data_IF_223698577875
#
_entry.id   IF_223698577875
#
_cell.length_a   1.000
_cell.length_b   1.000
_cell.length_c   1.000
_cell.angle_alpha   90.00
_cell.angle_beta   90.00
_cell.angle_gamma   90.00
#
_symmetry.space_group_name_H-M   'P 1'
#
loop_
_entity.id
_entity.type
_entity.pdbx_description
1 polymer ?
#
# COMPACT_ATOMS: atom_id res chain seq x y z
N UNK A 1 -40.87 22.77 -28.03
CA UNK A 1 -41.19 22.79 -29.62
C UNK A 1 -42.65 22.37 -29.43
N UNK A 2 -43.81 23.48 -30.21
CA UNK A 2 -44.98 23.20 -29.72
C UNK A 2 -45.92 22.23 -30.38
N UNK A 3 -46.30 21.41 -29.39
CA UNK A 3 -47.29 19.95 -30.26
C UNK A 3 -48.49 20.65 -30.29
N UNK A 4 -48.83 20.42 -31.96
CA UNK A 4 -50.19 21.31 -32.23
C UNK A 4 -51.28 20.20 -31.86
N UNK A 5 -52.51 21.00 -32.20
CA UNK A 5 -53.80 20.39 -31.62
C UNK A 5 -54.59 20.62 -33.20
N UNK A 6 -54.99 18.71 -33.60
CA UNK A 6 -55.71 18.20 -34.99
C UNK A 6 -56.87 18.10 -34.48
N UNK A 7 -57.42 18.60 -34.54
CA UNK A 7 -59.36 18.37 -34.51
C UNK A 7 -60.18 18.42 -35.93
N UNK A 8 -60.75 17.19 -36.07
CA UNK A 8 -60.47 16.77 -37.39
C UNK A 8 -62.45 17.26 -37.33
N UNK A 9 -62.92 17.84 -37.66
CA UNK A 9 -64.67 17.90 -38.19
C UNK A 9 -64.52 17.11 -39.47
N UNK A 10 -65.77 16.11 -39.53
CA UNK A 10 -66.06 16.10 -40.86
C UNK A 10 -67.52 15.80 -40.53
N UNK A 11 -68.28 16.74 -41.07
CA UNK A 11 -69.54 16.91 -41.72
C UNK A 11 -69.82 16.88 -42.66
N UNK A 12 -71.29 16.41 -43.44
CA UNK A 12 -72.07 16.62 -43.76
C UNK A 12 -71.91 15.57 -45.46
N UNK A 13 -73.03 14.48 -45.67
CA UNK A 13 -73.78 14.27 -46.67
C UNK A 13 -75.00 14.01 -46.53
N UNK A 14 -75.93 14.95 -47.15
CA UNK A 14 -77.14 14.39 -48.09
C UNK A 14 -78.33 14.19 -47.48
N UNK A 15 -79.44 15.01 -47.64
CA UNK A 15 -81.11 15.15 -47.14
C UNK A 15 -81.53 14.39 -48.72
N UNK A 16 -82.68 13.58 -48.77
CA UNK A 16 -83.87 13.18 -48.56
C UNK A 16 -84.70 12.10 -48.76
N UNK A 17 -86.06 11.82 -47.87
CA UNK A 17 -87.34 11.70 -48.78
C UNK A 17 -86.76 9.97 -49.00
N UNK A 18 -88.03 9.55 -47.81
CA UNK A 18 -88.86 8.40 -48.42
C UNK A 18 -89.97 8.77 -47.52
N UNK A 19 -91.53 9.07 -47.95
CA UNK A 19 -92.73 8.91 -47.45
C UNK A 19 -93.42 7.31 -47.34
N UNK A 20 -93.78 6.79 -46.51
CA UNK A 20 -94.89 5.64 -46.97
C UNK A 20 -94.66 4.23 -46.96
N UNK A 21 -95.49 3.95 -45.12
CA UNK A 21 -96.30 2.65 -45.19
C UNK A 21 -95.72 1.72 -44.74
N UNK A 22 -95.54 0.78 -43.93
CA UNK A 22 -96.50 0.18 -43.39
C UNK A 22 -96.25 -0.77 -41.89
N UNK A 23 -96.85 -1.27 -40.95
CA UNK A 23 -96.59 -1.65 -40.01
C UNK A 23 -96.07 -3.23 -40.10
N UNK A 24 -94.64 -3.75 -39.24
CA UNK A 24 -94.54 -4.62 -38.78
C UNK A 24 -93.08 -4.74 -37.52
N UNK A 25 -93.96 -5.43 -36.21
CA UNK A 25 -92.80 -5.72 -35.20
C UNK A 25 -91.95 -4.88 -34.58
N UNK A 26 -92.72 -4.08 -33.51
CA UNK A 26 -92.29 -3.11 -32.58
C UNK A 26 -91.31 -3.71 -31.10
N UNK A 27 -91.06 -5.05 -31.54
CA UNK A 27 -90.15 -5.62 -30.12
C UNK A 27 -89.02 -6.60 -30.66
N UNK A 28 -87.96 -5.96 -31.71
CA UNK A 28 -86.99 -6.54 -31.98
C UNK A 28 -85.83 -5.55 -31.72
N UNK A 29 -86.25 -4.06 -31.94
CA UNK A 29 -85.33 -3.04 -32.09
C UNK A 29 -84.89 -2.60 -30.66
N UNK A 30 -85.77 -2.85 -29.87
CA UNK A 30 -85.70 -2.64 -28.56
C UNK A 30 -84.97 -3.55 -27.70
N UNK A 31 -85.21 -4.59 -27.89
CA UNK A 31 -84.54 -5.96 -26.92
C UNK A 31 -82.73 -5.66 -27.87
N UNK A 32 -82.15 -5.50 -29.21
CA UNK A 32 -81.27 -5.34 -29.55
C UNK A 32 -80.57 -4.26 -29.28
N UNK A 33 -80.92 -3.03 -29.08
CA UNK A 33 -80.40 -1.88 -28.49
C UNK A 33 -80.01 -2.11 -26.85
N UNK A 34 -80.63 -3.03 -25.91
CA UNK A 34 -80.53 -2.88 -24.64
C UNK A 34 -79.54 -4.49 -24.50
N UNK A 35 -79.32 -5.11 -25.70
CA UNK A 35 -77.87 -5.53 -25.54
C UNK A 35 -76.55 -5.28 -25.78
N UNK A 36 -76.60 -4.15 -26.73
CA UNK A 36 -75.42 -3.46 -26.87
C UNK A 36 -74.95 -2.58 -25.79
N UNK A 37 -76.44 -1.77 -25.34
CA UNK A 37 -75.54 -1.50 -24.04
C UNK A 37 -75.43 -1.84 -23.12
N UNK A 38 -75.88 -3.09 -22.76
CA UNK A 38 -74.83 -4.11 -21.77
C UNK A 38 -73.58 -4.48 -21.97
N UNK A 39 -73.34 -4.46 -23.07
CA UNK A 39 -71.96 -5.05 -23.91
C UNK A 39 -71.14 -3.52 -23.37
N UNK A 40 -71.13 -1.90 -23.90
CA UNK A 40 -71.07 -1.17 -23.36
C UNK A 40 -70.42 -0.61 -22.08
N UNK A 41 -71.50 -1.05 -21.32
CA UNK A 41 -71.06 -1.18 -19.59
C UNK A 41 -70.11 -1.88 -19.48
N UNK A 42 -70.02 -3.43 -19.95
CA UNK A 42 -69.07 -4.23 -19.64
C UNK A 42 -67.79 -3.94 -20.17
N UNK A 43 -67.44 -3.15 -21.32
CA UNK A 43 -66.53 -2.59 -21.91
C UNK A 43 -66.26 -1.63 -21.21
N UNK A 44 -66.86 -0.46 -20.61
CA UNK A 44 -66.54 0.78 -19.61
C UNK A 44 -65.71 0.08 -18.42
N UNK A 45 -66.36 -0.71 -17.56
CA UNK A 45 -65.98 -1.38 -16.77
C UNK A 45 -64.42 -2.18 -16.72
N UNK A 46 -64.11 -3.04 -17.54
CA UNK A 46 -62.74 -3.34 -18.23
C UNK A 46 -62.26 -2.43 -18.61
N UNK A 47 -62.65 -1.12 -19.35
CA UNK A 47 -61.68 -0.05 -19.62
C UNK A 47 -60.76 0.74 -18.23
N UNK A 48 -62.09 0.94 -16.45
CA UNK A 48 -61.83 1.57 -15.93
C UNK A 48 -60.67 0.44 -15.11
N UNK A 49 -60.75 -0.74 -14.88
CA UNK A 49 -60.28 -1.73 -14.22
C UNK A 49 -58.74 -1.32 -15.06
N UNK A 50 -58.66 -1.81 -16.18
CA UNK A 50 -57.34 -1.33 -16.97
C UNK A 50 -56.51 -0.08 -16.70
N UNK A 51 -57.79 1.67 -16.48
CA UNK A 51 -57.05 2.54 -16.15
C UNK A 51 -55.99 2.01 -14.86
N UNK A 52 -56.91 1.75 -13.95
CA UNK A 52 -56.05 1.62 -12.42
C UNK A 52 -54.91 0.78 -12.93
N UNK A 53 -55.17 -0.34 -13.25
CA UNK A 53 -53.61 -1.06 -13.18
C UNK A 53 -52.41 -0.17 -14.29
N UNK A 54 -53.15 -0.02 -14.80
CA UNK A 54 -51.77 1.48 -15.60
C UNK A 54 -51.65 2.45 -14.82
N UNK A 55 -52.31 3.30 -13.68
CA UNK A 55 -51.83 3.86 -12.94
C UNK A 55 -51.09 3.47 -11.93
N UNK A 56 -51.37 2.33 -11.37
CA UNK A 56 -50.74 1.78 -10.49
C UNK A 56 -49.25 1.40 -10.70
N UNK A 57 -48.87 0.66 -12.06
CA UNK A 57 -47.99 0.59 -12.66
C UNK A 57 -47.01 2.09 -12.87
N UNK A 58 -47.68 2.79 -13.04
CA UNK A 58 -47.19 3.81 -13.70
C UNK A 58 -46.18 4.48 -12.18
N UNK A 59 -46.71 4.25 -10.69
CA UNK A 59 -46.56 4.71 -9.77
C UNK A 59 -45.43 4.01 -9.17
N UNK A 60 -45.51 2.35 -9.37
CA UNK A 60 -44.51 1.45 -9.47
C UNK A 60 -43.14 2.48 -9.81
N UNK A 61 -43.06 2.21 -11.22
CA UNK A 61 -41.98 3.01 -12.22
C UNK A 61 -41.51 4.15 -11.39
N UNK A 62 -42.39 5.31 -11.19
CA UNK A 62 -41.61 6.28 -10.15
C UNK A 62 -41.08 5.90 -9.04
N UNK A 63 -41.69 4.92 -8.33
CA UNK A 63 -40.78 4.52 -7.09
C UNK A 63 -39.92 3.65 -7.07
N UNK A 64 -39.44 2.83 -8.45
CA UNK A 64 -38.51 2.04 -8.76
C UNK A 64 -37.36 2.74 -9.54
N UNK A 65 -37.48 4.36 -10.25
CA UNK A 65 -36.61 5.02 -10.82
C UNK A 65 -36.30 5.83 -9.38
N UNK A 66 -36.78 6.28 -8.63
CA UNK A 66 -36.33 7.23 -6.99
C UNK A 66 -35.48 6.24 -6.35
N UNK A 67 -35.58 4.46 -6.71
CA UNK A 67 -34.83 4.04 -5.92
C UNK A 67 -33.36 3.31 -6.64
N UNK A 68 -33.49 3.47 -7.98
CA UNK A 68 -32.42 3.16 -8.84
C UNK A 68 -31.27 4.83 -8.44
N UNK A 69 -31.91 5.91 -8.77
CA UNK A 69 -31.01 7.19 -8.38
C UNK A 69 -31.15 7.41 -7.13
N UNK A 70 -31.54 6.67 -6.32
CA UNK A 70 -30.56 6.50 -4.89
C UNK A 70 -29.63 5.89 -4.84
N UNK A 71 -29.46 4.24 -5.44
CA UNK A 71 -28.76 3.20 -5.35
C UNK A 71 -27.50 3.59 -6.41
N UNK A 72 -27.60 4.76 -7.66
CA UNK A 72 -26.61 5.31 -8.28
C UNK A 72 -25.82 6.21 -7.21
N UNK A 73 -26.37 7.00 -6.15
CA UNK A 73 -25.82 7.94 -5.29
C UNK A 73 -24.99 7.19 -4.18
N UNK A 74 -25.49 6.02 -4.04
CA UNK A 74 -24.85 5.16 -2.94
C UNK A 74 -23.68 4.87 -3.59
N UNK A 75 -23.40 4.08 -4.82
CA UNK A 75 -22.85 3.50 -5.19
C UNK A 75 -21.39 4.57 -5.75
N UNK A 76 -21.82 5.71 -6.15
CA UNK A 76 -20.65 6.83 -6.48
C UNK A 76 -19.94 7.33 -5.19
N UNK A 77 -20.83 7.23 -4.17
CA UNK A 77 -20.15 7.38 -2.70
C UNK A 77 -19.01 6.25 -2.24
N UNK A 78 -19.74 5.58 -2.90
CA UNK A 78 -19.07 4.40 -2.05
C UNK A 78 -17.63 4.44 -3.07
N UNK A 79 -17.95 4.33 -4.31
CA UNK A 79 -16.59 4.45 -5.19
C UNK A 79 -15.72 5.47 -4.90
N UNK A 80 -16.35 6.88 -4.40
CA UNK A 80 -15.84 7.79 -4.02
C UNK A 80 -14.29 7.72 -3.03
N UNK A 81 -14.81 6.75 -2.02
CA UNK A 81 -14.52 6.53 -0.78
C UNK A 81 -13.76 5.24 -1.05
N UNK A 82 -13.29 4.20 -1.98
CA UNK A 82 -12.21 3.69 -2.56
C UNK A 82 -11.33 4.39 -2.98
N UNK A 83 -11.91 5.37 -4.18
CA UNK A 83 -10.95 5.95 -4.55
C UNK A 83 -9.70 6.94 -3.97
N UNK A 84 -10.27 7.56 -2.74
CA UNK A 84 -9.18 8.08 -2.04
C UNK A 84 -8.66 7.47 -1.25
N UNK A 85 -9.06 5.66 -0.94
CA UNK A 85 -8.23 4.94 0.02
C UNK A 85 -7.33 4.47 -0.67
N UNK A 86 -7.55 4.43 -2.56
CA UNK A 86 -6.42 3.76 -3.27
C UNK A 86 -5.46 4.82 -3.22
N UNK A 87 -5.82 6.40 -3.29
CA UNK A 87 -4.83 7.03 -3.34
C UNK A 87 -3.84 7.28 -2.19
N UNK A 88 -4.45 7.27 -1.12
CA UNK A 88 -3.51 6.76 -0.10
C UNK A 88 -2.62 6.18 0.05
N UNK A 89 -2.65 4.87 -0.31
CA UNK A 89 -2.03 3.51 -0.59
C UNK A 89 -0.87 3.58 -1.65
N UNK A 90 -1.43 4.62 -2.79
CA UNK A 90 -0.42 4.51 -3.64
C UNK A 90 0.55 5.66 -3.64
N UNK A 91 0.23 6.91 -2.60
CA UNK A 91 1.41 7.69 -1.93
C UNK A 91 2.10 6.94 -1.22
N UNK A 92 1.73 5.79 -0.24
CA UNK A 92 2.90 5.47 0.81
C UNK A 92 3.55 4.00 0.11
N UNK A 93 3.02 3.38 -1.47
CA UNK A 93 3.58 3.01 -2.25
C UNK A 93 5.17 3.64 -2.89
N UNK A 94 4.35 4.53 -3.02
CA UNK A 94 5.36 5.64 -3.97
C UNK A 94 6.81 5.97 -2.76
N UNK A 95 6.11 6.55 -1.88
CA UNK A 95 7.55 7.12 -0.41
C UNK A 95 8.73 6.10 -0.43
N UNK A 96 7.49 4.85 -0.01
CA UNK A 96 8.16 3.65 0.50
C UNK A 96 9.43 3.25 -0.53
N UNK A 97 8.93 3.41 -2.10
CA UNK A 97 10.08 3.31 -3.28
C UNK A 97 11.02 3.54 -3.37
N UNK A 98 10.93 5.18 -3.30
CA UNK A 98 11.80 6.25 -3.09
C UNK A 98 13.07 6.30 -2.16
N UNK A 99 12.29 5.93 -0.30
CA UNK A 99 13.32 5.56 0.68
C UNK A 99 13.87 4.29 0.31
N UNK A 100 13.75 3.58 -0.24
CA UNK A 100 14.46 2.33 -0.78
C UNK A 100 15.27 2.73 -1.92
N UNK A 101 15.33 2.90 -3.16
CA UNK A 101 16.10 3.39 -3.68
C UNK A 101 17.45 4.79 -3.40
N UNK A 102 17.11 5.44 -2.55
CA UNK A 102 17.69 6.44 -1.69
C UNK A 102 18.81 5.74 -0.86
N UNK A 103 18.47 4.72 0.02
CA UNK A 103 19.12 3.70 0.73
C UNK A 103 19.97 2.79 0.15
N UNK A 104 19.29 2.32 -0.89
CA UNK A 104 20.14 1.28 -1.78
C UNK A 104 21.45 2.22 -2.62
N UNK A 105 21.29 3.87 -2.92
CA UNK A 105 22.09 4.66 -3.70
C UNK A 105 22.98 5.03 -2.59
N UNK A 106 22.67 5.50 -0.93
CA UNK A 106 23.56 5.48 -0.07
C UNK A 106 24.64 4.25 0.04
N UNK A 107 24.11 2.94 0.56
CA UNK A 107 24.66 1.92 -0.02
C UNK A 107 25.87 1.45 -0.94
N UNK A 108 24.85 1.91 -1.88
CA UNK A 108 26.35 1.93 -3.30
C UNK A 108 27.78 2.95 -2.82
N UNK A 109 26.80 4.12 -2.48
CA UNK A 109 28.11 5.03 -2.60
C UNK A 109 29.38 4.50 -0.90
N UNK A 110 28.99 4.07 0.05
CA UNK A 110 29.29 3.91 0.96
C UNK A 110 30.35 2.48 0.77
N UNK A 111 29.34 1.53 -0.25
CA UNK A 111 30.66 0.34 -0.82
C UNK A 111 31.34 0.84 -1.27
N UNK A 112 31.36 1.86 -2.40
CA UNK A 112 32.54 2.05 -3.57
C UNK A 112 33.50 2.99 -2.56
N UNK A 113 33.33 3.57 -1.37
CA UNK A 113 34.40 4.47 -0.88
C UNK A 113 34.79 3.40 0.16
N UNK A 114 34.33 2.36 0.77
CA UNK A 114 35.12 1.22 1.36
C UNK A 114 36.07 0.37 -0.21
N UNK A 115 35.69 0.31 -0.90
CA UNK A 115 36.14 -0.99 -2.00
C UNK A 115 37.69 -0.01 -2.00
N UNK A 116 37.41 1.39 -2.32
CA UNK A 116 38.52 2.44 -2.99
C UNK A 116 39.56 2.27 -1.77
N UNK A 117 38.72 2.72 -0.35
CA UNK A 117 40.20 2.42 0.65
C UNK A 117 40.78 1.09 0.70
N UNK A 118 40.07 0.37 0.36
CA UNK A 118 40.44 -1.06 0.88
C UNK A 118 41.89 -1.25 -0.73
N UNK A 119 41.83 -0.71 -1.41
CA UNK A 119 42.51 -1.16 -2.84
C UNK A 119 43.60 0.29 -2.60
N UNK A 120 43.33 1.33 -2.14
CA UNK A 120 44.30 2.06 -1.37
C UNK A 120 45.50 1.22 -0.01
N UNK A 121 44.79 0.78 0.68
CA UNK A 121 45.03 -0.19 1.66
C UNK A 121 46.49 -1.34 1.34
N UNK A 122 45.65 -2.33 0.18
CA UNK A 122 46.47 -3.34 -0.73
C UNK A 122 47.46 -2.71 -1.04
N UNK A 123 47.34 -1.74 -2.02
CA UNK A 123 48.88 -1.26 -2.61
C UNK A 123 49.75 -0.64 -2.13
N UNK A 124 49.15 0.00 -0.48
CA UNK A 124 50.52 0.39 0.27
C UNK A 124 51.22 -0.83 0.75
N UNK A 125 50.30 -1.81 1.03
CA UNK A 125 50.79 -3.59 1.46
C UNK A 125 52.00 -3.75 0.03
N UNK A 126 51.63 -3.53 -0.58
CA UNK A 126 52.56 -4.59 -2.13
C UNK A 126 53.59 -3.11 -2.18
N UNK A 127 53.86 -1.85 -1.59
CA UNK A 127 54.88 -1.32 -1.40
C UNK A 127 55.92 -1.57 -1.11
N UNK A 128 55.05 -1.44 0.11
CA UNK A 128 55.95 -2.21 1.76
C UNK A 128 56.60 -3.81 1.39
N UNK A 129 55.85 -4.73 1.01
CA UNK A 129 56.34 -5.82 0.30
C UNK A 129 57.40 -6.02 -0.88
N UNK A 130 57.60 -4.74 -1.48
CA UNK A 130 58.94 -4.51 -2.59
C UNK A 130 59.82 -3.89 -1.85
N UNK A 131 59.65 -3.26 -1.12
CA UNK A 131 61.06 -2.54 -0.12
C UNK A 131 61.42 -3.71 0.74
N UNK A 132 62.10 -4.65 -0.03
CA UNK A 132 63.06 -5.36 0.86
C UNK A 132 64.07 -4.53 1.87
N UNK A 133 64.23 -4.80 2.75
CA UNK A 133 65.74 -3.84 3.48
C UNK A 133 66.71 -4.02 2.31
N UNK A 134 66.98 -3.29 1.64
CA UNK A 134 68.39 -3.28 1.20
C UNK A 134 69.15 -2.87 2.03
N UNK A 135 70.12 -3.54 2.51
CA UNK A 135 71.92 -4.11 3.32
C UNK A 135 71.18 -3.44 4.76
N UNK A 136 71.88 -5.21 5.53
CA UNK A 136 72.98 -5.15 5.84
C UNK A 136 73.71 -6.48 6.31
N UNK A 137 74.59 -6.29 4.57
CA UNK A 137 75.23 -7.69 4.80
C UNK A 137 76.48 -7.68 5.94
N UNK A 138 75.84 -8.05 6.88
CA UNK A 138 77.18 -8.49 8.04
C UNK A 138 77.78 -9.94 7.43
N UNK A 139 78.76 -9.53 7.03
CA UNK A 139 80.26 -10.11 6.48
C UNK A 139 80.18 -11.40 7.50
N UNK A 140 80.42 -12.90 7.28
CA UNK A 140 80.10 -14.05 8.49
C UNK A 140 81.99 -13.94 8.88
N UNK A 141 82.54 -13.45 9.58
CA UNK A 141 83.86 -13.35 10.34
C UNK A 141 82.93 -13.69 12.10
N UNK A 142 82.89 -14.95 12.54
CA UNK A 142 83.10 -15.43 13.09
C UNK A 142 83.53 -14.54 14.59
N UNK A 143 82.52 -13.87 15.59
CA UNK A 143 83.33 -13.58 16.49
C UNK A 143 81.71 -13.58 17.38
N UNK A 144 81.11 -14.49 17.79
CA UNK A 144 80.75 -14.84 19.03
C UNK A 144 79.68 -13.70 19.68
N UNK A 145 78.47 -13.76 19.46
CA UNK A 145 77.56 -13.34 20.25
C UNK A 145 76.84 -14.01 21.24
N UNK A 146 77.15 -14.03 22.26
CA UNK A 146 76.43 -15.25 23.33
C UNK A 146 75.19 -14.59 23.50
N UNK A 147 73.70 -15.25 23.32
CA UNK A 147 72.56 -14.57 24.19
C UNK A 147 72.14 -16.06 24.58
N UNK A 148 72.37 -16.03 25.93
CA UNK A 148 71.22 -16.88 26.63
C UNK A 148 69.84 -16.73 26.52
N UNK A 149 69.41 -17.94 25.99
CA UNK A 149 67.57 -17.38 26.02
C UNK A 149 67.21 -17.21 27.76
N UNK A 150 66.88 -16.32 27.84
CA UNK A 150 65.19 -16.35 28.32
C UNK A 150 64.35 -15.71 27.88
N UNK A 151 63.33 -15.99 27.36
CA UNK A 151 62.54 -15.23 26.53
C UNK A 151 61.65 -14.67 27.62
N UNK A 152 61.60 -13.01 27.46
CA UNK A 152 60.36 -12.40 28.16
C UNK A 152 60.25 -12.00 27.00
N UNK A 153 59.13 -12.37 27.01
CA UNK A 153 57.80 -11.76 25.69
C UNK A 153 58.04 -10.37 26.40
N UNK A 154 57.87 -9.44 25.27
CA UNK A 154 57.75 -8.68 25.08
C UNK A 154 56.45 -7.72 25.35
N UNK A 155 56.63 -6.60 26.92
CA UNK A 155 55.51 -6.12 27.58
C UNK A 155 54.34 -5.77 26.91
N UNK A 156 53.35 -6.74 26.97
CA UNK A 156 52.31 -6.90 26.34
C UNK A 156 51.33 -5.74 28.08
N UNK A 157 50.76 -4.82 27.62
CA UNK A 157 50.09 -4.02 28.62
C UNK A 157 48.58 -4.63 28.89
N UNK A 158 48.70 -5.10 30.19
CA UNK A 158 47.48 -5.71 30.75
C UNK A 158 46.36 -4.94 30.11
N UNK A 159 45.49 -6.06 29.56
CA UNK A 159 44.12 -5.58 28.88
C UNK A 159 42.91 -5.55 30.04
N UNK A 160 43.13 -6.33 31.11
CA UNK A 160 42.33 -6.62 32.35
C UNK A 160 43.09 -6.70 33.70
N UNK A 161 42.19 -7.17 34.63
CA UNK A 161 42.69 -7.19 35.93
C UNK A 161 43.38 -8.23 36.14
N UNK A 162 43.21 -9.63 35.29
CA UNK A 162 43.61 -11.21 34.74
C UNK A 162 44.81 -11.14 34.45
N UNK A 163 45.21 -10.13 33.51
CA UNK A 163 46.42 -9.47 32.87
C UNK A 163 47.87 -9.07 33.69
N UNK A 164 46.99 -8.43 34.74
CA UNK A 164 48.26 -7.86 35.86
C UNK A 164 49.08 -8.94 36.00
N UNK A 165 50.18 -9.21 35.83
CA UNK A 165 51.50 -10.25 36.07
C UNK A 165 52.01 -9.98 37.27
N UNK A 166 51.53 -8.70 38.13
CA UNK A 166 52.47 -8.40 39.35
C UNK A 166 51.26 -8.27 40.15
N UNK A 167 50.15 -9.27 40.75
CA UNK A 167 49.42 -9.46 41.75
C UNK A 167 49.99 -9.11 43.12
N UNK A 168 49.57 -7.40 43.43
CA UNK A 168 50.34 -7.25 44.87
C UNK A 168 49.63 -7.29 45.91
N UNK A 169 47.92 -7.80 45.44
CA UNK A 169 46.70 -8.34 46.24
C UNK A 169 45.57 -7.25 45.61
N UNK A 170 44.24 -7.14 46.09
CA UNK A 170 43.71 -6.22 45.82
C UNK A 170 44.01 -4.81 46.06
N UNK A 171 43.27 -3.98 44.99
CA UNK A 171 43.98 -2.49 45.10
C UNK A 171 43.69 -1.74 43.43
N UNK A 172 43.80 -0.96 43.19
CA UNK A 172 43.66 0.21 42.05
C UNK A 172 44.74 -0.25 40.65
N UNK A 173 44.76 -0.34 39.73
CA UNK A 173 45.57 -0.64 38.12
C UNK A 173 45.42 -0.42 37.75
N UNK A 174 46.52 0.30 36.53
CA UNK A 174 46.15 0.49 35.26
C UNK A 174 45.97 -0.34 33.57
N UNK A 175 44.77 -0.43 33.29
CA UNK A 175 44.33 -1.29 32.18
C UNK A 175 44.41 -1.00 31.28
N UNK A 176 44.26 -1.55 29.97
CA UNK A 176 44.53 -0.85 28.48
C UNK A 176 43.58 -2.14 27.62
N UNK A 177 42.24 -1.81 28.02
CA UNK A 177 41.78 -2.58 26.80
C UNK A 177 40.99 -2.47 25.33
N UNK A 178 41.62 -0.79 24.96
CA UNK A 178 42.43 -0.48 23.67
C UNK A 178 43.60 -0.77 23.63
N UNK A 179 44.36 -1.40 22.75
CA UNK A 179 46.11 -1.03 22.39
C UNK A 179 46.07 0.44 22.07
N UNK A 180 45.15 1.38 20.85
CA UNK A 180 45.34 2.54 20.75
C UNK A 180 45.08 3.40 21.81
N UNK A 181 43.88 3.60 22.74
CA UNK A 181 43.60 4.27 23.81
C UNK A 181 44.67 4.51 25.03
N UNK A 182 44.63 5.52 25.65
CA UNK A 182 45.24 5.39 27.03
C UNK A 182 44.49 4.41 27.79
N UNK A 183 45.16 4.43 28.63
CA UNK A 183 44.77 3.06 29.73
C UNK A 183 44.09 4.05 30.97
N UNK A 184 43.18 3.18 31.68
CA UNK A 184 42.12 3.59 32.78
C UNK A 184 42.53 2.91 34.09
N UNK A 185 42.43 3.16 34.95
CA UNK A 185 42.75 2.57 36.60
C UNK A 185 40.93 2.37 36.85
N UNK A 186 41.18 1.00 37.37
CA UNK A 186 40.47 0.01 37.66
C UNK A 186 40.43 -0.25 39.50
N UNK A 187 39.70 -1.14 39.87
CA UNK A 187 40.11 -1.91 41.36
C UNK A 187 40.05 -3.49 40.64
N UNK A 188 40.89 -4.13 40.76
CA UNK A 188 41.12 -5.41 40.72
C UNK A 188 40.92 -5.84 42.07
N UNK A 189 40.22 -7.13 42.02
CA UNK A 189 40.15 -8.00 42.92
C UNK A 189 40.85 -9.51 42.70
N UNK A 190 41.54 -9.76 43.19
CA UNK A 190 42.43 -10.83 43.47
C UNK A 190 42.11 -11.80 44.09
N UNK A 191 41.47 -11.76 45.51
CA UNK A 191 41.12 -12.56 46.34
C UNK A 191 39.51 -13.45 46.52
N UNK A 192 38.72 -12.97 45.34
CA UNK A 192 37.51 -13.56 45.02
C UNK A 192 37.60 -14.46 43.74
N UNK A 193 36.83 -15.57 44.20
CA UNK A 193 36.61 -16.51 43.17
C UNK A 193 37.59 -16.52 41.84
N UNK A 194 39.27 -16.82 42.54
CA UNK A 194 40.04 -16.91 41.73
C UNK A 194 40.64 -16.25 41.17
N UNK A 195 40.14 -14.63 41.79
CA UNK A 195 40.79 -13.21 41.06
C UNK A 195 40.12 -13.08 39.67
N UNK A 196 41.17 -11.56 39.41
CA UNK A 196 41.09 -11.10 38.28
C UNK A 196 40.21 -10.27 37.91
N UNK A 197 39.28 -9.76 38.93
CA UNK A 197 37.80 -9.48 38.42
C UNK A 197 38.48 -7.66 38.49
N UNK A 198 37.35 -6.68 37.28
CA UNK A 198 37.80 -5.55 36.95
C UNK A 198 36.70 -4.69 37.69
#
# INVERSE_FOLDING_TARGET
MRLVLVLYCVSCYCTRHVSGVTTESSENATVKETDTVKEVNVMKDNYHELLKRVINNENEIEDLKSREEHLKHELENVKTYMTCQMEELNDITIDNHDKLNDTKAALIKTRISFTQSLKLLNETMQELSHRQPEKLKCEENQTKCNCTEKSEEPNKRPIDCKDVRLHKGNGVYKIYPDPLEPGFDVYCDFETDNGGWT
#
